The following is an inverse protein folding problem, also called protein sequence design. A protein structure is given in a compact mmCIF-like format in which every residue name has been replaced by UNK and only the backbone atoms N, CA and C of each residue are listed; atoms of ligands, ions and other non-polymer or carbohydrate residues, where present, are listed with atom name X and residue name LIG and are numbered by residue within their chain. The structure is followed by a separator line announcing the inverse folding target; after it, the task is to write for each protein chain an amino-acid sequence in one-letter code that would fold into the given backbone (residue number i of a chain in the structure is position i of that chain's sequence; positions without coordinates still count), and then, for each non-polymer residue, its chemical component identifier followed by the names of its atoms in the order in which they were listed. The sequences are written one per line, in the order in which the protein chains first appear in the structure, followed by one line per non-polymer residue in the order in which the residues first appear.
data_IF_401976406352
#
_entry.id   IF_401976406352
#
_cell.length_a   1.000
_cell.length_b   1.000
_cell.length_c   1.000
_cell.angle_alpha   90.00
_cell.angle_beta   90.00
_cell.angle_gamma   90.00
#
_symmetry.space_group_name_H-M   'P 1'
#
loop_
_entity.id
_entity.type
_entity.pdbx_description
1 polymer ?
#
# COMPACT_ATOMS: atom_id res chain seq x y z
N UNK A 1 13.95 -13.22 -14.09
CA UNK A 1 13.73 -12.07 -12.53
C UNK A 1 13.71 -11.07 -12.41
N UNK A 2 13.65 -10.16 -13.01
CA UNK A 2 13.42 -8.07 -12.81
C UNK A 2 12.53 -8.19 -11.35
N UNK A 3 13.83 -7.20 -11.00
CA UNK A 3 13.50 -6.31 -9.77
C UNK A 3 12.04 -5.37 -9.88
N UNK A 4 11.79 -5.53 -8.42
CA UNK A 4 10.16 -4.78 -8.56
C UNK A 4 11.03 -3.50 -7.55
N UNK A 5 10.82 -2.25 -8.54
CA UNK A 5 11.81 -1.09 -8.62
C UNK A 5 11.00 -0.39 -7.63
N UNK A 6 10.34 -0.84 -6.38
CA UNK A 6 9.86 -0.53 -5.18
C UNK A 6 10.45 -0.69 -3.89
N UNK A 7 11.60 0.02 -3.69
CA UNK A 7 12.52 -0.54 -2.24
C UNK A 7 11.72 -0.16 -0.99
N UNK A 8 12.04 -1.21 -0.23
CA UNK A 8 10.71 -1.51 0.98
C UNK A 8 10.59 -0.24 1.69
N UNK A 9 9.16 0.36 1.53
CA UNK A 9 9.13 1.69 2.63
C UNK A 9 9.29 1.65 3.62
N UNK A 10 8.56 0.49 4.39
CA UNK A 10 9.19 0.47 6.02
C UNK A 10 7.67 1.10 6.79
N UNK A 11 7.26 0.81 7.84
CA UNK A 11 6.14 1.70 8.57
C UNK A 11 6.77 2.98 8.85
N UNK A 12 5.54 3.89 8.28
CA UNK A 12 6.32 5.29 8.97
C UNK A 12 4.89 5.83 10.05
N UNK A 13 5.33 6.99 10.84
CA UNK A 13 4.41 7.48 11.37
C UNK A 13 4.57 9.39 10.92
N UNK A 14 3.11 9.48 11.04
CA UNK A 14 2.90 10.83 10.45
C UNK A 14 1.47 11.14 10.92
N UNK A 15 1.23 12.34 10.91
CA UNK A 15 -0.15 12.90 11.51
C UNK A 15 -1.48 13.03 10.27
N UNK A 16 -1.72 11.90 10.03
CA UNK A 16 -2.70 11.93 8.65
C UNK A 16 -3.98 12.09 10.10
N UNK A 17 -4.62 13.19 9.01
CA UNK A 17 -6.26 13.49 9.60
C UNK A 17 -7.24 11.82 9.50
N UNK A 18 -7.09 10.91 9.18
CA UNK A 18 -7.87 9.58 8.65
C UNK A 18 -7.22 8.84 10.40
N UNK A 19 -6.27 9.23 10.53
CA UNK A 19 -5.58 8.47 11.79
C UNK A 19 -5.72 8.81 13.19
N UNK A 20 -5.52 10.43 13.02
CA UNK A 20 -6.14 11.13 14.43
C UNK A 20 -7.37 10.91 15.21
N UNK A 21 -7.38 10.29 16.36
CA UNK A 21 -8.01 9.96 17.20
C UNK A 21 -9.12 9.10 16.97
N UNK A 22 -8.60 8.10 16.22
CA UNK A 22 -8.64 6.51 15.77
C UNK A 22 -8.29 5.78 17.65
N UNK A 23 -9.85 4.58 17.54
CA UNK A 23 -9.99 4.32 18.80
C UNK A 23 -9.59 3.15 18.97
N UNK A 24 -9.54 2.54 17.71
CA UNK A 24 -8.91 0.98 16.84
C UNK A 24 -7.69 1.24 16.40
N UNK A 25 -6.97 0.32 15.81
CA UNK A 25 -5.64 -0.12 15.15
C UNK A 25 -6.26 0.69 13.62
N UNK A 26 -5.10 1.48 13.82
CA UNK A 26 -5.50 1.92 12.06
C UNK A 26 -4.32 1.93 11.51
N UNK A 27 -4.17 2.19 10.25
CA UNK A 27 -3.03 2.37 9.42
C UNK A 27 -3.61 3.10 7.85
N UNK A 28 -2.78 3.72 7.67
CA UNK A 28 -2.88 4.18 6.19
C UNK A 28 -1.81 3.15 5.20
N UNK A 29 -2.47 2.79 4.24
CA UNK A 29 -1.14 2.01 3.49
C UNK A 29 -1.12 2.88 1.89
N UNK A 30 0.11 3.57 1.80
CA UNK A 30 0.76 4.15 0.45
C UNK A 30 1.07 2.57 -0.61
N UNK A 31 -0.13 1.91 -1.45
CA UNK A 31 0.25 1.43 -2.32
C UNK A 31 1.52 1.44 -3.47
N UNK A 32 1.32 2.41 -4.11
CA UNK A 32 1.96 2.77 -5.35
C UNK A 32 2.33 4.49 -5.53
N UNK A 33 3.45 4.64 -6.09
CA UNK A 33 3.59 6.60 -6.46
C UNK A 33 2.90 6.54 -7.84
N UNK A 34 1.59 7.89 -7.88
CA UNK A 34 1.39 8.06 -9.10
C UNK A 34 2.25 8.77 -9.96
N UNK A 35 2.93 9.16 -9.52
CA UNK A 35 4.20 10.67 -10.22
C UNK A 35 5.20 9.59 -10.79
N UNK A 36 5.40 8.58 -10.35
CA UNK A 36 6.00 7.23 -10.98
C UNK A 36 5.30 6.69 -12.22
N UNK A 37 5.99 6.57 -13.13
CA UNK A 37 5.24 6.29 -14.74
C UNK A 37 4.91 4.75 -14.63
N UNK A 38 5.89 4.06 -13.65
CA UNK A 38 6.07 2.55 -13.64
C UNK A 38 5.26 1.75 -12.97
N UNK A 39 5.01 2.68 -11.92
CA UNK A 39 3.69 2.46 -10.42
C UNK A 39 2.54 2.71 -11.09
N UNK A 40 2.59 3.99 -12.09
CA UNK A 40 1.14 4.49 -12.57
C UNK A 40 0.73 3.11 -13.37
N UNK A 41 1.28 2.74 -14.32
CA UNK A 41 1.34 1.42 -15.57
C UNK A 41 0.85 0.12 -14.44
N UNK A 42 1.35 -0.09 -13.41
CA UNK A 42 1.11 -0.94 -12.32
C UNK A 42 -0.55 -0.75 -11.60
N UNK A 43 -0.94 0.54 -11.39
CA UNK A 43 -1.88 0.65 -10.97
C UNK A 43 -3.62 0.86 -12.22
N UNK A 44 -2.78 0.93 -13.20
CA UNK A 44 -3.80 0.85 -13.92
C UNK A 44 -4.05 -0.57 -14.89
N UNK A 45 -2.97 -1.69 -13.87
CA UNK A 45 -3.48 -3.29 -14.45
C UNK A 45 -4.26 -3.78 -12.88
N UNK A 46 -5.39 -4.72 -13.62
CA UNK A 46 -6.40 -4.91 -12.87
C UNK A 46 -5.52 -5.99 -11.89
N UNK A 47 -5.04 -6.80 -12.30
CA UNK A 47 -4.58 -7.98 -11.87
C UNK A 47 -3.18 -7.80 -10.62
N UNK A 48 -2.76 -6.58 -10.90
CA UNK A 48 -1.95 -5.63 -10.13
C UNK A 48 -2.94 -5.65 -8.68
N UNK A 49 -3.83 -4.51 -9.18
CA UNK A 49 -4.78 -3.96 -7.90
C UNK A 49 -5.40 -5.36 -7.27
N UNK A 50 -5.83 -6.38 -7.95
CA UNK A 50 -6.11 -7.71 -7.33
C UNK A 50 -5.04 -8.22 -6.31
N UNK A 51 -4.11 -8.19 -6.57
CA UNK A 51 -2.86 -8.91 -6.03
C UNK A 51 -2.88 -7.97 -4.67
N UNK A 52 -2.92 -6.62 -4.53
CA UNK A 52 -2.24 -5.59 -3.51
C UNK A 52 -3.57 -5.66 -2.57
N UNK A 53 -5.13 -5.84 -2.90
CA UNK A 53 -5.91 -6.01 -2.40
C UNK A 53 -5.96 -7.87 -1.57
N UNK A 54 -5.27 -8.37 -2.29
CA UNK A 54 -5.31 -9.93 -1.36
C UNK A 54 -4.48 -9.82 -0.64
N UNK A 55 -3.40 -9.10 -0.61
CA UNK A 55 -2.15 -8.78 -0.14
C UNK A 55 -1.99 -8.18 1.39
N UNK A 56 -3.58 -6.86 1.32
CA UNK A 56 -3.84 -6.19 2.29
C UNK A 56 -4.53 -7.03 3.24
N UNK A 57 -5.92 -7.75 2.78
CA UNK A 57 -6.88 -8.36 3.29
C UNK A 57 -5.97 -9.97 4.27
N UNK A 58 -4.95 -10.54 3.70
CA UNK A 58 -4.18 -11.51 4.26
C UNK A 58 -3.16 -10.52 5.32
N UNK A 59 -2.96 -9.49 5.48
CA UNK A 59 -1.92 -8.99 6.38
C UNK A 59 -3.24 -8.33 7.75
N UNK A 60 -4.32 -8.33 7.54
CA UNK A 60 -5.26 -7.96 8.16
C UNK A 60 -6.06 -8.99 8.81
N UNK A 61 -6.13 -10.47 8.20
CA UNK A 61 -6.27 -11.92 8.77
C UNK A 61 -5.12 -12.38 9.40
N UNK A 62 -4.15 -12.07 9.51
CA UNK A 62 -3.25 -12.74 10.12
C UNK A 62 -2.68 -11.43 11.25
N UNK A 63 -3.18 -10.47 11.85
CA UNK A 63 -3.21 -9.21 12.80
C UNK A 63 -4.03 -10.21 13.34
#
# INVERSE_FOLDING_TARGET
MRELTGGLRGVKTAPFVVLLGAKIPAVLVEVAYITNRNDERLLADAAYREKVAQSIAQGIRSY
#
